data_IF_252877450630
#
_entry.id   IF_252877450630
#
_cell.length_a   1.000
_cell.length_b   1.000
_cell.length_c   1.000
_cell.angle_alpha   90.00
_cell.angle_beta   90.00
_cell.angle_gamma   90.00
#
_symmetry.space_group_name_H-M   'P 1'
#
loop_
_entity.id
_entity.type
_entity.pdbx_description
1 polymer ?
#
# COMPACT_ATOMS: atom_id res chain seq x y z
N UNK A 1 4.55 4.49 10.13
CA UNK A 1 4.55 4.69 8.32
C UNK A 1 2.79 4.46 8.01
N UNK A 2 2.66 5.37 6.43
CA UNK A 2 1.36 4.90 6.33
C UNK A 2 1.10 4.67 4.77
N UNK A 3 -0.32 4.70 4.44
CA UNK A 3 -0.31 3.97 3.08
C UNK A 3 -1.12 5.26 2.14
N UNK A 4 -0.52 5.48 0.85
CA UNK A 4 -1.08 6.03 -0.01
C UNK A 4 -1.37 5.48 -1.55
N UNK A 5 -2.50 6.15 -2.32
CA UNK A 5 -3.22 5.72 -2.81
C UNK A 5 -2.67 6.72 -4.24
N UNK A 6 -2.23 6.33 -5.16
CA UNK A 6 -1.99 6.95 -6.64
C UNK A 6 -2.33 6.59 -7.49
N UNK A 7 -2.85 7.48 -8.81
CA UNK A 7 -2.85 6.73 -9.73
C UNK A 7 -1.36 6.71 -10.83
N UNK A 8 -1.49 5.54 -11.27
CA UNK A 8 0.05 5.22 -12.20
C UNK A 8 0.20 5.45 -13.46
N UNK A 9 1.06 6.54 -13.31
CA UNK A 9 1.55 6.94 -14.82
C UNK A 9 2.01 5.71 -15.71
N UNK A 10 2.00 4.71 -15.36
CA UNK A 10 2.93 3.81 -16.16
C UNK A 10 2.15 2.51 -16.13
N UNK A 11 0.74 2.55 -16.09
CA UNK A 11 0.54 1.08 -16.25
C UNK A 11 1.20 -0.54 -16.72
N UNK A 12 1.04 -1.45 -16.70
CA UNK A 12 1.67 -2.74 -17.03
C UNK A 12 3.04 -2.81 -16.67
N UNK A 13 3.56 -1.89 -16.43
CA UNK A 13 5.08 -2.31 -15.50
C UNK A 13 4.90 -3.61 -14.44
N UNK A 14 6.29 -4.02 -14.55
CA UNK A 14 6.20 -5.26 -13.53
C UNK A 14 6.88 -4.28 -12.55
N UNK A 15 6.26 -4.57 -10.77
CA UNK A 15 7.00 -4.00 -9.94
C UNK A 15 7.58 -5.21 -8.41
N UNK A 16 7.70 -5.07 -7.81
CA UNK A 16 7.91 -6.21 -6.89
C UNK A 16 6.86 -5.65 -5.50
N UNK A 17 6.48 -6.77 -4.93
CA UNK A 17 6.05 -6.36 -3.34
C UNK A 17 6.63 -6.37 -2.66
N UNK A 18 6.39 -5.07 -1.90
CA UNK A 18 7.06 -4.89 -0.31
C UNK A 18 7.14 -5.87 0.66
N UNK A 19 6.07 -6.71 0.36
CA UNK A 19 5.18 -7.49 1.57
C UNK A 19 6.14 -9.38 1.18
N UNK A 20 6.01 -9.64 -0.13
CA UNK A 20 5.50 -11.08 -0.33
C UNK A 20 7.06 -10.91 -1.47
N UNK A 21 7.57 -9.86 -1.84
CA UNK A 21 8.98 -10.11 -3.12
C UNK A 21 8.65 -10.51 -4.05
N UNK A 22 7.27 -10.41 -4.28
CA UNK A 22 6.61 -11.26 -5.54
C UNK A 22 6.68 -10.34 -6.39
N UNK A 23 6.82 -10.34 -7.91
CA UNK A 23 6.54 -9.47 -9.12
C UNK A 23 5.17 -9.52 -9.51
N UNK A 24 4.78 -8.21 -9.72
CA UNK A 24 3.28 -8.15 -10.34
C UNK A 24 2.78 -7.25 -11.26
N UNK A 25 2.07 -7.23 -12.08
CA UNK A 25 1.65 -6.15 -13.44
C UNK A 25 1.06 -4.75 -12.06
N UNK A 26 1.93 -4.21 -12.32
CA UNK A 26 1.31 -2.75 -12.21
C UNK A 26 -0.41 -2.22 -12.88
N UNK A 27 -1.04 -2.02 -12.04
CA UNK A 27 -2.79 -0.99 -12.24
C UNK A 27 -2.61 -0.05 -12.46
N UNK A 28 -3.98 0.53 -12.86
CA UNK A 28 -4.03 1.92 -13.22
C UNK A 28 -4.18 2.65 -11.81
N UNK A 29 -4.01 1.88 -10.40
CA UNK A 29 -3.44 2.85 -9.44
C UNK A 29 -3.04 1.64 -8.43
N UNK A 30 -2.26 2.49 -7.88
CA UNK A 30 -0.95 1.77 -7.04
C UNK A 30 -1.58 2.70 -5.32
N UNK A 31 -0.89 1.25 -4.28
CA UNK A 31 -0.86 1.53 -2.97
C UNK A 31 0.62 1.48 -2.89
N UNK A 32 0.98 2.48 -1.94
CA UNK A 32 2.48 2.45 -1.64
C UNK A 32 2.31 2.98 -0.29
N UNK A 33 3.39 2.31 -0.09
CA UNK A 33 4.00 2.78 1.66
C UNK A 33 4.97 3.76 2.01
N UNK A 34 4.80 4.51 2.92
CA UNK A 34 5.60 5.52 2.98
C UNK A 34 5.83 5.77 4.30
N UNK A 35 7.16 6.17 4.45
CA UNK A 35 7.35 6.56 6.29
C UNK A 35 6.71 7.82 6.79
N UNK A 36 7.01 8.15 7.42
CA UNK A 36 6.10 9.24 8.34
C UNK A 36 6.78 10.78 7.65
N UNK A 37 7.77 10.89 6.90
CA UNK A 37 8.39 12.03 6.61
C UNK A 37 7.79 12.12 4.51
N UNK A 38 7.02 11.36 4.22
CA UNK A 38 6.62 11.06 2.80
C UNK A 38 6.90 10.37 1.98
N UNK A 39 8.45 10.04 2.30
CA UNK A 39 9.21 8.76 1.69
C UNK A 39 8.85 7.58 0.99
N UNK A 40 8.79 7.36 0.32
CA UNK A 40 8.30 5.63 -0.48
C UNK A 40 9.11 4.80 0.11
N UNK A 41 8.77 3.52 0.47
CA UNK A 41 9.59 2.98 0.92
C UNK A 41 9.51 1.63 -0.23
N UNK A 42 8.09 1.34 -0.61
CA UNK A 42 7.56 0.46 -1.78
C UNK A 42 6.14 0.11 -2.34
N UNK A 43 5.82 -0.58 -3.26
CA UNK A 43 4.17 -0.88 -3.44
C UNK A 43 3.94 -2.25 -3.08
N UNK A 44 2.50 -2.63 -2.86
CA UNK A 44 1.99 -3.36 -2.32
C UNK A 44 1.15 -4.09 -3.49
N UNK A 45 1.57 -5.08 -3.48
CA UNK A 45 0.62 -6.26 -4.43
C UNK A 45 -0.60 -6.12 -4.68
N UNK A 46 -1.86 -6.69 -5.46
CA UNK A 46 -3.01 -6.62 -5.41
C UNK A 46 -3.73 -7.82 -4.49
N UNK A 47 -2.70 -9.01 -4.45
CA UNK A 47 -2.97 -9.97 -3.84
C UNK A 47 -2.78 -9.96 -2.38
N UNK A 48 -1.43 -8.81 -1.52
CA UNK A 48 -1.51 -8.56 -0.57
C UNK A 48 -2.39 -7.90 0.06
N UNK A 49 -2.93 -6.75 -0.92
CA UNK A 49 -4.26 -5.90 -0.59
C UNK A 49 -5.63 -6.57 -0.21
N UNK A 50 -5.71 -8.16 -1.18
CA UNK A 50 -7.14 -8.45 -0.46
C UNK A 50 -7.18 -8.84 0.88
N UNK A 51 -5.96 -9.01 1.31
CA UNK A 51 -5.84 -9.66 2.58
C UNK A 51 -6.30 -8.50 3.85
N UNK A 52 -6.35 -7.25 3.37
CA UNK A 52 -7.04 -6.03 4.22
C UNK A 52 -6.44 -5.19 4.97
N UNK A 53 -7.20 -4.39 5.36
CA UNK A 53 -6.63 -3.07 6.08
C UNK A 53 -5.70 -3.36 7.20
N UNK A 54 -6.82 -4.96 8.14
CA UNK A 54 -6.26 -5.10 9.33
C UNK A 54 -4.74 -5.46 9.09
N UNK A 55 -4.71 -6.63 8.12
CA UNK A 55 -3.43 -7.48 8.26
C UNK A 55 -2.45 -6.40 7.67
N UNK A 56 -2.56 -5.24 6.93
CA UNK A 56 -1.61 -4.35 6.26
C UNK A 56 -1.32 -3.86 7.39
N UNK A 57 -1.73 -3.73 8.29
CA UNK A 57 -1.49 -2.34 9.56
C UNK A 57 -0.77 -3.38 10.54
N UNK A 58 -0.85 -4.48 10.98
CA UNK A 58 0.19 -5.47 11.51
C UNK A 58 1.24 -5.70 10.92
N UNK A 59 1.25 -5.37 9.58
CA UNK A 59 2.40 -5.96 8.88
C UNK A 59 3.54 -4.51 8.89
N UNK A 60 3.09 -3.38 8.57
CA UNK A 60 4.35 -2.27 8.61
C UNK A 60 3.76 -1.56 9.84
N UNK A 61 3.31 -1.94 10.96
CA UNK A 61 3.03 -0.77 12.26
C UNK A 61 2.20 0.23 12.15
N UNK A 62 1.22 0.68 10.80
CA UNK A 62 0.10 1.56 10.63
C UNK A 62 -0.63 1.63 11.64
N UNK A 63 -0.35 2.93 12.23
CA UNK A 63 -1.47 3.62 12.76
C UNK A 63 -2.72 3.52 12.00
N UNK A 64 -3.86 2.47 12.72
CA UNK A 64 -5.04 2.52 12.42
C UNK A 64 -5.95 3.58 12.00
N UNK A 65 -6.64 4.40 11.45
CA UNK A 65 -7.21 5.85 11.58
C UNK A 65 -8.32 5.35 12.35
N UNK A 66 -8.47 5.91 13.06
CA UNK A 66 -9.64 5.84 14.48
C UNK A 66 -10.94 6.29 13.83
N UNK A 67 -12.00 5.33 13.47
CA UNK A 67 -13.37 6.06 12.90
C UNK A 67 -13.59 7.28 13.84
N UNK A 68 -13.16 8.51 13.24
CA UNK A 68 -14.08 9.29 13.51
C UNK A 68 -15.49 9.51 13.58
N UNK A 69 -16.06 8.98 15.50
CA UNK A 69 -17.36 8.84 15.44
C UNK A 69 -17.88 10.55 15.43
N UNK A 70 -18.12 10.70 14.20
CA UNK A 70 -19.40 12.00 13.91
C UNK A 70 -20.68 11.99 14.20
N UNK A 71 -20.42 12.47 16.01
CA UNK A 71 -21.56 13.16 16.81
C UNK A 71 -22.35 14.47 16.23
#
# INVERSE_FOLDING_TARGET
MQLQIECNSMPGKQNSCVICNTLFVMQEARVIVCNDLGYTYGEVCPICLHRGMNWLSERFNLAMPTAASST
#
